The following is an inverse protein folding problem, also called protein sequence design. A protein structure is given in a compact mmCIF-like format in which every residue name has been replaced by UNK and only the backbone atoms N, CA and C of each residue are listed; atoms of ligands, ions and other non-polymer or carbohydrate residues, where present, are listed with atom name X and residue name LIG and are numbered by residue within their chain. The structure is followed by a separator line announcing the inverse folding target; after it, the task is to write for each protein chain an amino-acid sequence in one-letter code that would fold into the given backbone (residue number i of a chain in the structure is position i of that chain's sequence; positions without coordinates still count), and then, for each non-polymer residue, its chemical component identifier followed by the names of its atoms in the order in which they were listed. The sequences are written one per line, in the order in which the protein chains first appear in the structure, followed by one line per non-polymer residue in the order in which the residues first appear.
data_IF_048190619612
#
_entry.id   IF_048190619612
#
_cell.length_a   1.000
_cell.length_b   1.000
_cell.length_c   1.000
_cell.angle_alpha   90.00
_cell.angle_beta   90.00
_cell.angle_gamma   90.00
#
_symmetry.space_group_name_H-M   'P 1'
#
loop_
_entity.id
_entity.type
_entity.pdbx_description
1 polymer ?
#
# COMPACT_ATOMS: atom_id res chain seq x y z
N UNK A 1 -8.67 25.94 0.07
CA UNK A 1 -9.10 24.43 0.76
C UNK A 1 -7.94 24.50 1.61
N UNK A 2 -8.85 24.36 2.52
CA UNK A 2 -7.71 24.26 4.20
C UNK A 2 -7.54 23.52 4.63
N UNK A 3 -6.70 22.40 4.64
CA UNK A 3 -6.93 20.74 5.15
C UNK A 3 -7.20 20.85 6.69
N UNK A 4 -7.98 19.97 7.03
CA UNK A 4 -7.74 20.15 8.66
C UNK A 4 -6.89 19.21 9.11
N UNK A 5 -6.42 19.38 10.23
CA UNK A 5 -5.13 19.20 10.67
C UNK A 5 -5.56 17.55 11.05
N UNK A 6 -6.48 16.75 11.34
CA UNK A 6 -6.83 15.41 10.97
C UNK A 6 -6.73 14.41 9.72
N UNK A 7 -6.82 15.57 8.48
CA UNK A 7 -6.34 14.80 7.25
C UNK A 7 -5.17 14.80 7.13
N UNK A 8 -4.19 15.75 7.47
CA UNK A 8 -2.87 15.33 7.22
C UNK A 8 -2.47 14.52 8.10
N UNK A 9 -2.68 14.55 9.30
CA UNK A 9 -2.42 13.32 9.94
C UNK A 9 -2.56 11.88 9.94
N UNK A 10 -3.55 11.79 9.02
CA UNK A 10 -4.25 10.49 8.37
C UNK A 10 -3.56 10.06 7.32
N UNK A 11 -3.46 11.03 6.40
CA UNK A 11 -2.60 11.23 5.33
C UNK A 11 -0.61 10.74 5.41
N UNK A 12 -0.21 11.71 6.38
CA UNK A 12 0.99 10.78 6.97
C UNK A 12 1.31 9.85 7.26
N UNK A 13 0.25 9.03 8.41
CA UNK A 13 0.11 7.92 9.02
C UNK A 13 0.00 6.51 7.82
N UNK A 14 -0.96 6.85 6.95
CA UNK A 14 -0.62 6.17 5.67
C UNK A 14 0.21 5.97 5.02
N UNK A 15 0.90 7.20 4.72
CA UNK A 15 2.45 7.44 4.01
C UNK A 15 3.18 6.58 4.68
N UNK A 16 3.71 6.27 6.01
CA UNK A 16 4.52 5.63 6.95
C UNK A 16 4.05 4.12 6.44
N UNK A 17 3.16 3.71 6.92
CA UNK A 17 2.25 2.61 6.48
C UNK A 17 2.79 2.04 5.47
N UNK A 18 2.93 2.36 4.06
CA UNK A 18 3.32 2.24 2.65
C UNK A 18 4.90 1.78 2.67
N UNK A 19 5.47 2.89 3.40
CA UNK A 19 6.77 2.51 3.30
C UNK A 19 7.54 1.15 3.88
N UNK A 20 6.67 0.65 5.10
CA UNK A 20 7.51 -0.51 5.54
C UNK A 20 6.74 -1.74 4.80
N UNK A 21 6.05 -1.89 3.60
CA UNK A 21 5.44 -2.77 2.60
C UNK A 21 5.84 -2.81 1.51
N UNK A 22 7.35 -2.18 1.54
CA UNK A 22 7.86 -2.46 0.07
C UNK A 22 8.77 -3.75 -0.09
N UNK A 23 8.21 -3.83 -0.84
CA UNK A 23 8.74 -5.46 -1.73
C UNK A 23 9.81 -5.38 -2.60
N UNK A 24 10.94 -6.16 -2.30
CA UNK A 24 11.86 -5.93 -3.20
C UNK A 24 12.32 -6.57 -4.56
N UNK A 25 12.22 -6.00 -5.11
CA UNK A 25 12.55 -6.75 -6.77
C UNK A 25 13.37 -6.87 -7.34
N UNK A 26 13.37 -8.41 -7.37
CA UNK A 26 15.20 -9.34 -7.76
C UNK A 26 14.87 -9.01 -9.45
N UNK A 27 16.06 -9.27 -9.99
CA UNK A 27 16.20 -9.79 -11.29
C UNK A 27 17.30 -10.66 -11.74
N UNK A 28 16.42 -11.18 -12.19
CA UNK A 28 17.01 -12.72 -13.08
C UNK A 28 17.92 -12.60 -14.02
N UNK A 29 19.49 -13.16 -13.92
CA UNK A 29 20.65 -13.15 -14.99
C UNK A 29 21.30 -15.28 -15.25
N UNK A 30 21.05 -14.87 -16.08
CA UNK A 30 21.85 -16.47 -16.63
C UNK A 30 23.17 -15.68 -17.21
N UNK A 31 24.09 -16.65 -16.57
CA UNK A 31 25.69 -16.18 -16.79
C UNK A 31 25.81 -17.29 -18.10
N UNK A 32 26.30 -16.95 -18.91
CA UNK A 32 27.35 -17.91 -19.63
C UNK A 32 28.23 -18.65 -19.13
N UNK A 33 28.84 -19.41 -19.35
CA UNK A 33 29.63 -20.91 -18.97
C UNK A 33 31.09 -20.35 -18.92
N UNK A 34 30.91 -19.11 -20.14
CA UNK A 34 32.58 -18.76 -20.33
C UNK A 34 32.62 -17.31 -19.62
N UNK A 35 32.27 -16.75 -18.95
CA UNK A 35 32.50 -15.87 -18.30
C UNK A 35 32.72 -15.79 -16.57
N UNK A 36 33.83 -15.03 -16.31
CA UNK A 36 34.36 -15.31 -14.80
C UNK A 36 33.85 -13.89 -14.20
N UNK A 37 33.46 -13.98 -13.08
CA UNK A 37 33.17 -12.85 -11.86
C UNK A 37 33.58 -12.97 -10.21
N UNK A 38 34.15 -12.17 -9.56
CA UNK A 38 34.29 -12.43 -8.08
C UNK A 38 33.07 -12.45 -7.31
N UNK A 39 33.12 -14.31 -6.39
CA UNK A 39 31.73 -14.21 -5.65
C UNK A 39 32.03 -13.79 -3.99
N UNK A 40 31.80 -12.56 -4.07
CA UNK A 40 32.11 -12.16 -2.64
C UNK A 40 30.33 -12.06 -2.62
N UNK A 41 30.37 -12.50 -1.15
CA UNK A 41 29.23 -12.81 -0.36
C UNK A 41 27.62 -12.70 -0.58
N UNK A 42 27.47 -14.38 -1.39
CA UNK A 42 26.18 -14.52 -2.29
C UNK A 42 25.81 -15.84 -1.53
N UNK A 43 24.67 -15.91 -1.60
CA UNK A 43 24.25 -17.11 -0.90
C UNK A 43 23.98 -17.98 -2.00
N UNK A 44 24.45 -19.40 -2.28
CA UNK A 44 24.93 -20.59 -2.74
C UNK A 44 23.65 -21.40 -3.25
N UNK A 45 22.98 -21.88 -3.98
CA UNK A 45 21.79 -22.85 -3.91
C UNK A 45 21.83 -23.95 -4.98
N UNK A 46 22.13 -24.83 -4.78
CA UNK A 46 21.89 -26.29 -5.56
C UNK A 46 20.52 -27.12 -5.91
N UNK A 47 20.23 -26.61 -6.59
CA UNK A 47 18.90 -27.03 -7.47
C UNK A 47 19.08 -28.88 -8.25
N UNK A 48 18.17 -29.27 -7.60
CA UNK A 48 18.24 -30.78 -7.97
C UNK A 48 17.35 -31.78 -8.44
N UNK A 49 16.72 -31.43 -9.24
CA UNK A 49 14.95 -31.75 -9.97
C UNK A 49 14.52 -30.74 -9.58
N UNK A 50 13.45 -31.03 -8.05
CA UNK A 50 12.26 -30.59 -7.84
C UNK A 50 13.27 -30.22 -5.95
N UNK A 51 14.49 -30.35 -5.65
CA UNK A 51 14.71 -29.97 -4.42
C UNK A 51 15.98 -29.16 -4.62
N UNK A 52 15.79 -27.80 -2.95
CA UNK A 52 16.76 -27.46 -2.89
C UNK A 52 17.93 -27.60 -1.99
N UNK A 53 18.90 -27.21 -1.93
CA UNK A 53 19.94 -26.96 -0.85
C UNK A 53 21.35 -25.87 -1.26
N UNK A 54 21.59 -25.47 0.07
CA UNK A 54 22.94 -24.48 -0.04
C UNK A 54 24.13 -25.33 0.17
N UNK A 55 24.83 -24.34 -0.86
CA UNK A 55 26.37 -24.74 -0.99
C UNK A 55 26.96 -23.98 -0.06
N UNK A 56 27.94 -24.00 0.82
CA UNK A 56 29.31 -23.69 1.35
C UNK A 56 30.24 -23.87 1.29
N UNK A 57 31.26 -23.05 1.50
CA UNK A 57 33.01 -23.79 1.86
C UNK A 57 33.45 -24.01 0.33
N UNK A 58 32.98 -23.21 -0.72
CA UNK A 58 33.55 -23.56 -2.15
C UNK A 58 34.51 -23.24 -2.58
N UNK A 59 35.37 -24.47 -3.44
CA UNK A 59 36.85 -24.49 -3.39
C UNK A 59 36.74 -25.07 -4.94
N UNK A 60 37.29 -23.99 -6.19
CA UNK A 60 37.14 -24.68 -7.19
C UNK A 60 38.53 -25.40 -7.68
N UNK A 61 38.75 -26.51 -8.52
CA UNK A 61 39.71 -26.84 -9.00
C UNK A 61 39.35 -26.86 -10.13
N UNK A 62 40.22 -27.36 -11.64
CA UNK A 62 40.59 -27.35 -12.75
C UNK A 62 38.98 -27.74 -13.42
N UNK A 63 38.47 -28.27 -13.28
CA UNK A 63 36.75 -29.19 -13.60
C UNK A 63 35.60 -29.30 -12.54
N UNK A 64 36.36 -29.16 -11.01
CA UNK A 64 35.67 -29.77 -10.54
C UNK A 64 35.52 -28.62 -9.70
N UNK A 65 34.13 -28.54 -8.84
CA UNK A 65 33.49 -27.85 -7.52
C UNK A 65 33.60 -28.55 -6.41
N UNK A 66 34.16 -28.65 -5.58
CA UNK A 66 34.24 -29.03 -3.74
C UNK A 66 33.21 -27.80 -2.98
N UNK A 67 32.43 -28.53 -2.40
CA UNK A 67 31.49 -27.38 -1.21
C UNK A 67 30.94 -28.29 -0.43
N UNK A 68 30.53 -28.17 0.35
CA UNK A 68 30.13 -28.87 1.68
C UNK A 68 28.12 -28.25 1.73
N UNK A 69 27.74 -29.58 1.39
CA UNK A 69 26.23 -28.98 1.14
C UNK A 69 25.48 -29.53 2.27
N UNK A 70 24.14 -28.07 2.51
CA UNK A 70 23.65 -28.09 3.81
C UNK A 70 21.99 -28.64 3.48
N UNK A 71 21.13 -28.70 4.59
CA UNK A 71 20.17 -28.63 4.37
C UNK A 71 19.29 -27.32 3.69
N UNK A 72 18.15 -26.76 2.87
CA UNK A 72 18.02 -25.58 2.47
C UNK A 72 17.35 -24.46 4.06
N UNK A 73 18.50 -23.58 3.36
CA UNK A 73 18.19 -22.57 4.66
C UNK A 73 17.08 -21.41 4.32
N UNK A 74 16.56 -21.09 5.47
CA UNK A 74 15.64 -20.52 5.95
C UNK A 74 15.98 -18.54 4.67
N UNK A 75 15.06 -18.49 4.08
CA UNK A 75 15.62 -17.29 2.94
C UNK A 75 15.13 -15.87 3.32
N UNK A 76 16.80 -15.06 3.03
CA UNK A 76 16.89 -13.77 3.41
C UNK A 76 17.23 -13.34 2.00
N UNK A 77 15.68 -12.21 1.95
CA UNK A 77 15.33 -11.50 1.31
C UNK A 77 16.17 -10.21 0.72
N UNK A 78 17.31 -10.12 1.71
CA UNK A 78 18.46 -9.14 1.20
C UNK A 78 19.89 -9.56 0.77
N UNK A 79 20.08 -10.72 0.35
CA UNK A 79 20.90 -11.49 -0.17
C UNK A 79 21.49 -11.67 -1.47
N UNK A 80 22.57 -11.23 -2.27
CA UNK A 80 22.57 -12.15 -3.76
C UNK A 80 22.93 -13.22 -3.46
N UNK A 81 21.84 -14.26 -4.78
CA UNK A 81 21.71 -15.31 -4.79
C UNK A 81 22.34 -15.69 -6.28
N UNK A 82 22.99 -17.34 -6.12
CA UNK A 82 23.53 -17.76 -7.12
C UNK A 82 22.84 -19.29 -7.00
N UNK A 83 22.37 -19.19 -7.89
CA UNK A 83 21.23 -20.67 -8.42
C UNK A 83 22.14 -21.55 -9.14
N UNK A 84 22.63 -22.68 -8.80
CA UNK A 84 23.58 -23.76 -9.52
C UNK A 84 22.43 -25.11 -10.06
N UNK A 85 21.94 -25.18 -11.15
CA UNK A 85 20.96 -26.45 -11.41
C UNK A 85 21.89 -27.57 -11.97
N UNK A 86 22.24 -28.50 -11.74
CA UNK A 86 22.38 -29.69 -11.60
C UNK A 86 21.72 -30.84 -12.30
N UNK A 87 22.33 -30.98 -13.34
CA UNK A 87 21.50 -32.70 -13.87
C UNK A 87 20.88 -34.08 -13.15
N UNK A 88 20.81 -35.09 -13.78
CA UNK A 88 20.03 -36.13 -12.80
C UNK A 88 21.74 -37.25 -12.78
N UNK A 89 22.52 -36.57 -13.03
CA UNK A 89 23.57 -37.47 -12.86
C UNK A 89 23.88 -37.34 -11.70
N UNK A 90 23.62 -36.13 -10.82
CA UNK A 90 24.51 -35.84 -9.59
C UNK A 90 23.34 -36.74 -8.44
N UNK A 91 23.76 -37.41 -7.63
CA UNK A 91 23.16 -37.92 -6.27
C UNK A 91 23.65 -36.97 -5.13
N UNK A 92 22.46 -36.33 -4.77
CA UNK A 92 22.65 -35.98 -3.29
C UNK A 92 23.19 -36.72 -2.23
N UNK A 93 23.92 -36.93 -1.32
CA UNK A 93 24.18 -37.48 -0.37
C UNK A 93 22.50 -37.43 0.94
N UNK A 94 22.65 -39.06 1.55
CA UNK A 94 21.31 -39.29 2.49
C UNK A 94 21.57 -38.15 3.89
N UNK A 95 22.54 -37.61 4.34
CA UNK A 95 22.89 -37.21 5.67
C UNK A 95 23.38 -35.63 5.06
N UNK A 96 22.83 -34.88 5.90
CA UNK A 96 23.53 -33.95 5.56
C UNK A 96 23.93 -32.73 7.00
N UNK A 97 25.00 -32.21 6.93
CA UNK A 97 25.95 -31.74 6.18
C UNK A 97 27.20 -32.50 5.61
N UNK A 98 27.27 -32.63 4.53
CA UNK A 98 28.41 -33.53 4.01
C UNK A 98 29.10 -32.18 2.33
N UNK A 99 30.23 -32.90 2.31
CA UNK A 99 31.38 -32.94 1.61
C UNK A 99 30.76 -33.37 0.27
N UNK A 100 30.70 -32.46 -0.72
CA UNK A 100 29.89 -33.16 -2.50
C UNK A 100 31.02 -32.62 -3.40
N UNK A 101 31.49 -33.50 -4.82
CA UNK A 101 32.47 -32.78 -5.59
C UNK A 101 31.49 -33.01 -6.75
N UNK A 102 31.23 -31.80 -7.69
CA UNK A 102 30.46 -31.81 -8.66
C UNK A 102 31.36 -31.11 -9.99
N UNK A 103 31.36 -32.09 -10.84
CA UNK A 103 32.19 -31.99 -12.17
C UNK A 103 31.31 -30.88 -12.98
N UNK A 104 32.02 -29.69 -13.38
CA UNK A 104 31.37 -28.54 -14.48
C UNK A 104 30.02 -29.32 -15.47
N UNK A 105 30.65 -30.50 -15.75
CA UNK A 105 29.62 -30.95 -17.05
C UNK A 105 28.49 -31.01 -16.41
N UNK A 106 28.02 -31.56 -15.05
CA UNK A 106 26.50 -31.75 -14.66
C UNK A 106 26.28 -30.57 -13.96
N UNK A 107 26.80 -29.50 -14.64
CA UNK A 107 26.01 -27.98 -14.43
C UNK A 107 25.17 -28.07 -15.54
N UNK A 108 23.92 -27.62 -15.56
CA UNK A 108 23.30 -27.66 -16.71
C UNK A 108 23.14 -26.36 -16.97
N UNK A 109 22.81 -24.94 -15.80
CA UNK A 109 22.29 -23.87 -15.78
C UNK A 109 22.94 -23.05 -14.49
N UNK A 110 23.64 -22.02 -14.35
CA UNK A 110 23.68 -21.27 -13.48
C UNK A 110 22.82 -19.76 -14.09
N UNK A 111 22.32 -19.10 -12.51
CA UNK A 111 21.40 -17.75 -12.29
C UNK A 111 21.83 -17.13 -11.09
N UNK A 112 22.37 -15.64 -11.35
CA UNK A 112 22.32 -14.78 -10.45
C UNK A 112 21.12 -14.39 -10.19
N UNK A 113 20.54 -14.15 -9.44
CA UNK A 113 18.99 -13.26 -8.21
C UNK A 113 20.18 -12.03 -8.11
N UNK A 114 19.79 -10.89 -8.19
CA UNK A 114 20.52 -9.82 -7.66
C UNK A 114 19.44 -8.58 -7.43
N UNK A 115 19.18 -8.14 -6.43
CA UNK A 115 18.30 -7.01 -5.77
C UNK A 115 18.33 -5.84 -6.65
N UNK A 116 17.58 -5.92 -7.64
CA UNK A 116 17.21 -4.51 -8.69
C UNK A 116 16.62 -3.36 -7.75
N UNK A 117 17.87 -2.44 -7.20
CA UNK A 117 17.79 -1.33 -6.57
C UNK A 117 16.87 -0.40 -7.33
N UNK A 118 17.11 -0.56 -8.85
CA UNK A 118 16.26 0.78 -9.79
C UNK A 118 14.91 0.28 -10.26
N UNK A 119 14.62 -1.08 -9.75
CA UNK A 119 13.14 -1.26 -9.99
C UNK A 119 12.54 -1.86 -9.15
N UNK A 120 13.35 -1.81 -7.63
CA UNK A 120 12.76 -1.08 -5.91
C UNK A 120 12.09 0.00 -6.11
N UNK A 121 13.26 0.94 -5.95
CA UNK A 121 12.90 2.15 -5.65
C UNK A 121 11.70 3.39 -6.33
N UNK A 122 11.62 2.93 -8.27
CA UNK A 122 10.91 3.20 -9.24
C UNK A 122 9.21 2.62 -8.76
N UNK A 123 8.99 1.04 -8.38
CA UNK A 123 8.16 0.69 -7.79
C UNK A 123 7.82 1.41 -6.49
N UNK A 124 8.64 1.85 -5.61
CA UNK A 124 7.95 2.09 -4.60
C UNK A 124 7.28 3.68 -4.19
N UNK A 125 8.35 4.21 -5.44
CA UNK A 125 7.74 5.45 -5.54
C UNK A 125 6.73 5.65 -6.11
N UNK A 126 6.52 4.81 -7.32
CA UNK A 126 4.69 4.87 -7.68
C UNK A 126 3.56 4.39 -7.55
N UNK A 127 4.19 3.50 -6.48
CA UNK A 127 2.92 3.36 -5.21
C UNK A 127 2.49 4.20 -4.37
N UNK A 128 3.51 4.43 -4.01
CA UNK A 128 3.38 6.06 -3.04
C UNK A 128 2.69 6.84 -3.33
N UNK A 129 3.08 7.79 -4.69
CA UNK A 129 2.24 8.29 -5.79
C UNK A 129 0.37 8.06 -5.94
N UNK A 130 0.04 7.10 -6.58
CA UNK A 130 -0.96 6.06 -6.14
C UNK A 130 -1.55 5.97 -5.16
N UNK A 131 -1.34 5.73 -4.03
CA UNK A 131 -1.72 5.93 -2.69
C UNK A 131 -2.40 7.34 -2.66
N UNK A 132 -1.77 8.07 -2.62
CA UNK A 132 -1.51 9.71 -2.01
C UNK A 132 -2.75 10.36 -3.15
N UNK A 133 -2.59 10.03 -4.56
CA UNK A 133 -3.73 10.60 -5.57
C UNK A 133 -5.11 9.72 -5.18
N UNK A 134 -5.21 8.64 -5.13
CA UNK A 134 -6.87 7.80 -4.41
C UNK A 134 -6.94 8.47 -3.22
N UNK A 135 -6.35 9.05 -1.82
CA UNK A 135 -6.66 9.38 -0.85
C UNK A 135 -7.43 10.94 -1.13
N UNK A 136 -6.17 11.59 -2.05
CA UNK A 136 -7.33 13.53 -2.09
C UNK A 136 -8.44 12.90 -3.07
N UNK A 137 -8.74 11.90 -4.49
CA UNK A 137 -9.85 12.00 -4.90
C UNK A 137 -10.86 11.33 -4.14
N UNK A 138 -10.92 10.57 -2.96
CA UNK A 138 -11.78 10.04 -2.22
C UNK A 138 -11.97 11.20 -1.69
N UNK A 139 -11.14 11.69 -1.01
CA UNK A 139 -11.75 13.47 -0.12
C UNK A 139 -12.54 14.08 -0.98
N UNK A 140 -12.16 14.48 -2.55
CA UNK A 140 -13.07 15.24 -3.41
C UNK A 140 -14.02 14.40 -4.10
N UNK A 141 -14.45 13.39 -4.02
CA UNK A 141 -15.42 13.00 -4.32
C UNK A 141 -16.87 13.10 -3.43
N UNK A 142 -15.99 12.80 -1.57
CA UNK A 142 -17.12 13.00 -0.75
C UNK A 142 -16.97 14.09 -0.72
N UNK A 143 -16.71 15.53 -0.73
CA UNK A 143 -16.89 16.47 -0.58
C UNK A 143 -18.12 16.87 -1.88
N UNK A 144 -18.02 16.37 -3.11
CA UNK A 144 -19.14 16.54 -3.82
C UNK A 144 -20.27 15.74 -3.90
N UNK A 145 -19.99 14.67 -3.48
CA UNK A 145 -21.34 14.07 -2.26
C UNK A 145 -22.02 14.59 -1.57
N UNK A 146 -21.60 15.51 -0.57
CA UNK A 146 -22.22 16.23 0.49
C UNK A 146 -22.19 17.48 1.14
N UNK A 147 -22.76 17.96 -0.88
CA UNK A 147 -23.12 19.05 -0.68
C UNK A 147 -25.14 18.87 -0.84
N UNK A 148 -25.07 18.68 0.43
CA UNK A 148 -26.70 18.81 0.49
C UNK A 148 -26.99 20.46 1.61
N UNK A 149 -28.01 21.37 1.31
CA UNK A 149 -28.69 22.07 0.44
C UNK A 149 -29.96 22.68 0.96
N UNK A 150 -29.98 22.14 2.48
CA UNK A 150 -31.78 22.90 2.65
C UNK A 150 -31.43 24.21 3.53
N UNK A 151 -32.50 24.68 3.58
CA UNK A 151 -32.60 26.27 3.92
C UNK A 151 -32.42 26.39 5.56
N UNK A 152 -31.61 27.09 6.07
CA UNK A 152 -30.79 27.14 7.50
C UNK A 152 -31.95 28.00 8.32
N UNK A 153 -32.60 27.57 9.41
CA UNK A 153 -33.31 28.54 9.90
C UNK A 153 -32.56 28.95 11.61
N UNK A 154 -32.74 30.26 11.96
CA UNK A 154 -32.04 30.39 13.31
C UNK A 154 -32.80 31.63 13.72
N UNK A 155 -33.09 31.50 15.00
CA UNK A 155 -33.75 32.10 15.97
C UNK A 155 -33.27 33.19 16.94
N UNK A 156 -33.63 34.32 16.56
CA UNK A 156 -32.50 35.46 17.90
C UNK A 156 -33.22 35.44 19.18
N UNK A 157 -32.07 35.28 20.08
CA UNK A 157 -32.10 34.90 21.37
C UNK A 157 -32.31 36.56 22.24
N UNK A 158 -32.26 37.30 21.58
CA UNK A 158 -32.19 38.72 21.96
C UNK A 158 -30.57 39.14 21.68
N UNK A 159 -29.92 38.49 21.71
CA UNK A 159 -28.43 39.22 20.98
C UNK A 159 -28.09 38.53 19.81
N UNK A 160 -28.08 37.64 19.59
CA UNK A 160 -27.79 37.22 18.49
C UNK A 160 -28.50 36.21 17.73
N UNK A 161 -28.34 35.94 15.94
CA UNK A 161 -29.06 34.68 15.60
C UNK A 161 -28.65 33.34 15.73
N UNK A 162 -28.80 32.21 16.66
CA UNK A 162 -28.49 30.88 16.78
C UNK A 162 -29.01 30.41 15.46
N UNK A 163 -28.17 29.31 14.95
CA UNK A 163 -28.59 28.21 14.45
C UNK A 163 -29.93 27.49 14.64
N UNK A 164 -30.61 27.16 14.73
CA UNK A 164 -31.54 25.85 15.44
C UNK A 164 -31.56 24.63 14.37
N UNK A 165 -32.14 25.04 12.88
CA UNK A 165 -31.77 23.88 12.49
C UNK A 165 -32.32 24.02 10.69
N UNK A 166 -32.62 22.77 10.12
CA UNK A 166 -33.08 22.30 8.30
C UNK A 166 -34.25 22.45 8.56
N UNK A 167 -35.08 23.10 7.77
CA UNK A 167 -36.25 22.47 7.64
C UNK A 167 -36.59 21.52 6.64
N UNK A 168 -36.48 21.11 5.77
CA UNK A 168 -36.25 20.28 4.52
C UNK A 168 -35.32 19.12 4.24
N UNK A 169 -34.42 18.46 5.66
CA UNK A 169 -33.43 17.97 5.79
C UNK A 169 -33.97 16.72 5.93
N UNK A 170 -33.51 16.04 4.21
CA UNK A 170 -33.75 14.87 3.57
C UNK A 170 -34.92 14.82 2.85
N UNK A 171 -36.21 15.66 3.12
CA UNK A 171 -37.32 15.78 1.75
C UNK A 171 -37.35 16.02 0.34
N UNK A 172 -36.18 15.33 -0.16
CA UNK A 172 -35.80 15.71 -1.36
C UNK A 172 -36.61 15.28 -2.82
N UNK A 173 -37.68 14.47 -2.39
CA UNK A 173 -38.99 13.94 -2.81
C UNK A 173 -40.28 14.15 -2.52
N UNK A 174 -41.20 14.35 -3.33
CA UNK A 174 -42.57 14.56 -2.60
C UNK A 174 -42.79 13.37 -1.73
N UNK A 175 -42.63 11.93 -1.96
CA UNK A 175 -43.17 11.02 -0.85
C UNK A 175 -42.03 10.96 0.55
N UNK A 176 -41.42 11.73 0.55
CA UNK A 176 -40.17 12.55 1.45
C UNK A 176 -40.96 13.75 2.13
N UNK A 177 -42.34 14.17 2.07
CA UNK A 177 -42.43 15.61 2.33
C UNK A 177 -42.88 14.76 4.42
N UNK A 178 -42.66 15.83 5.07
CA UNK A 178 -42.46 15.73 6.28
C UNK A 178 -43.97 16.76 6.94
N UNK A 179 -44.62 15.87 8.28
CA UNK A 179 -45.41 16.77 8.74
C UNK A 179 -44.76 17.55 10.04
N UNK A 180 -43.55 17.01 10.69
CA UNK A 180 -42.79 17.72 11.79
C UNK A 180 -42.56 18.71 11.99
N UNK A 181 -42.65 19.20 13.30
CA UNK A 181 -42.08 20.20 13.59
C UNK A 181 -40.33 20.80 14.30
N UNK A 182 -40.31 21.66 13.43
CA UNK A 182 -38.52 21.64 14.26
C UNK A 182 -38.92 23.16 15.27
N UNK A 183 -38.30 22.49 16.65
CA UNK A 183 -38.65 23.06 17.76
C UNK A 183 -37.68 24.00 17.92
N UNK A 184 -38.24 25.23 18.08
CA UNK A 184 -37.21 26.46 18.20
C UNK A 184 -36.74 27.34 19.56
N UNK A 185 -36.33 26.19 20.24
CA UNK A 185 -36.12 26.19 21.83
C UNK A 185 -35.28 27.73 22.62
N UNK A 186 -34.82 29.12 22.52
CA UNK A 186 -34.18 29.82 22.44
C UNK A 186 -34.96 31.19 21.91
N UNK A 187 -36.09 31.38 21.64
CA UNK A 187 -36.86 32.52 21.01
C UNK A 187 -37.14 33.43 22.30
N UNK A 188 -37.10 34.74 22.10
CA UNK A 188 -37.10 35.59 23.37
C UNK A 188 -38.09 36.82 22.09
N UNK A 189 -38.90 37.38 22.63
CA UNK A 189 -40.07 38.14 22.50
C UNK A 189 -39.17 39.58 22.37
N UNK A 190 -38.74 40.26 21.41
CA UNK A 190 -38.32 41.72 21.38
C UNK A 190 -39.56 42.55 20.65
N UNK A 191 -40.43 43.73 21.37
CA UNK A 191 -41.14 44.12 20.98
C UNK A 191 -42.32 43.71 20.76
N UNK A 192 -42.62 42.93 21.38
CA UNK A 192 -43.87 42.21 21.67
C UNK A 192 -43.70 40.74 20.03
N UNK A 193 -42.23 40.82 19.52
CA UNK A 193 -42.48 39.87 17.88
C UNK A 193 -41.28 39.00 18.25
N UNK A 194 -41.23 38.13 17.86
CA UNK A 194 -40.19 36.65 17.69
C UNK A 194 -39.64 37.54 16.20
N UNK A 195 -38.24 37.49 16.38
CA UNK A 195 -37.36 37.26 15.20
C UNK A 195 -36.90 36.20 14.57
N UNK A 196 -36.95 35.61 13.28
CA UNK A 196 -36.80 34.04 12.75
C UNK A 196 -35.88 34.89 11.24
N UNK A 197 -34.68 33.80 11.63
CA UNK A 197 -34.08 34.22 10.60
C UNK A 197 -34.43 32.49 9.30
N UNK A 198 -34.83 33.03 8.03
CA UNK A 198 -34.28 31.44 6.78
C UNK A 198 -33.79 32.14 6.20
N UNK A 199 -32.34 31.41 5.75
CA UNK A 199 -31.19 31.46 4.32
C UNK A 199 -30.76 30.56 4.09
N UNK A 200 -30.61 31.24 2.41
CA UNK A 200 -30.32 29.82 1.75
C UNK A 200 -29.00 30.06 1.87
N UNK A 201 -27.60 29.33 2.76
CA UNK A 201 -26.37 29.38 2.31
C UNK A 201 -25.55 29.13 1.46
N UNK A 202 -26.49 28.34 0.84
CA UNK A 202 -26.09 27.49 -0.88
C UNK A 202 -27.11 27.52 -1.60
N UNK A 203 -26.61 27.84 -3.00
CA UNK A 203 -26.84 28.12 -4.42
C UNK A 203 -28.00 26.93 -5.10
N UNK A 204 -29.16 26.54 -3.98
CA UNK A 204 -30.39 25.74 -4.16
C UNK A 204 -31.79 26.39 -4.25
N UNK A 205 -31.98 25.59 -5.44
CA UNK A 205 -33.42 26.05 -5.86
C UNK A 205 -34.95 25.12 -4.88
N UNK A 206 -35.50 25.83 -3.80
CA UNK A 206 -36.67 25.34 -3.10
C UNK A 206 -37.57 25.08 -3.29
N UNK A 207 -38.77 24.19 -3.54
CA UNK A 207 -39.79 24.12 -3.73
C UNK A 207 -40.93 23.62 -2.56
N UNK A 208 -41.81 24.46 -2.23
CA UNK A 208 -42.48 24.29 -1.03
C UNK A 208 -43.70 24.10 -1.88
N UNK A 209 -44.89 23.17 -0.91
CA UNK A 209 -46.20 23.10 -1.32
C UNK A 209 -47.11 24.06 -0.87
#
# INVERSE_FOLDING_TARGET
MIFSKKFIEFTSSLLLLFFSIGCVSQSKRTIPLDESRPVNDKFVILHWEDNEFQITDISLDDKQLHAVLHPPAKYYAEAQELHIFVDSTFVPPEVLPENITLNFSAISRVEIHEVDVGKTVTKTVWATIGCLGCSIGLVFLVALLTKNSCPFVYVFNGESFEFTGEIYSGSIHPPLERHDYLPLPNLVPIEDAYQIKISNEIHEIQHTN
#
